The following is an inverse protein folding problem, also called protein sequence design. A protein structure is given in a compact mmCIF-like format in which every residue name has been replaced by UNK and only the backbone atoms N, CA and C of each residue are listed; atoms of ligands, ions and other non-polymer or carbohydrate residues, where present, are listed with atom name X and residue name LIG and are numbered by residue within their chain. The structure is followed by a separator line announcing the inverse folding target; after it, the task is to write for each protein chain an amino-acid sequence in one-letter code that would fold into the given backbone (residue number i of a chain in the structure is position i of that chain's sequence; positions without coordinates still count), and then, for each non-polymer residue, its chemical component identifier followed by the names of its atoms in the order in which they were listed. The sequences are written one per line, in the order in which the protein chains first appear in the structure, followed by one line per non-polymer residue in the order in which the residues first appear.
data_IF_658286111183
#
_entry.id   IF_658286111183
#
_cell.length_a   1.000
_cell.length_b   1.000
_cell.length_c   1.000
_cell.angle_alpha   90.00
_cell.angle_beta   90.00
_cell.angle_gamma   90.00
#
_symmetry.space_group_name_H-M   'P 1'
#
loop_
_entity.id
_entity.type
_entity.pdbx_description
1 polymer ?
#
# COMPACT_ATOMS: atom_id res chain seq x y z
N UNK A 1 -15.73 -5.60 32.06
CA UNK A 1 -15.29 -4.78 31.66
C UNK A 1 -13.48 -5.64 31.88
N UNK A 2 -13.41 -6.34 30.71
CA UNK A 2 -12.60 -7.47 30.43
C UNK A 2 -11.43 -6.52 29.16
N UNK A 3 -12.50 -6.25 28.64
CA UNK A 3 -11.88 -5.70 26.82
C UNK A 3 -11.27 -4.12 27.23
N UNK A 4 -12.04 -3.72 27.96
CA UNK A 4 -10.97 -1.93 28.36
C UNK A 4 -9.82 -2.23 29.42
N UNK A 5 -9.98 -2.97 30.32
CA UNK A 5 -8.46 -3.77 31.01
C UNK A 5 -7.85 -4.08 29.48
N UNK A 6 -7.79 -4.90 28.83
CA UNK A 6 -6.88 -5.47 27.68
C UNK A 6 -6.32 -4.45 27.16
N UNK A 7 -7.34 -3.86 26.56
CA UNK A 7 -6.75 -2.13 25.72
C UNK A 7 -5.89 -1.28 26.06
N UNK A 8 -6.12 -1.07 27.81
CA UNK A 8 -5.54 -0.29 28.18
C UNK A 8 -4.49 -0.65 28.96
N UNK A 9 -4.50 -1.80 29.41
CA UNK A 9 -3.33 -2.78 30.14
C UNK A 9 -2.12 -3.65 29.54
N UNK A 10 -2.76 -4.14 28.31
CA UNK A 10 -1.54 -4.67 27.50
C UNK A 10 -0.93 -4.15 26.89
N UNK A 11 0.31 -3.82 26.96
CA UNK A 11 1.15 -3.58 25.97
C UNK A 11 1.64 -3.76 24.63
N UNK A 12 1.15 -5.03 24.76
CA UNK A 12 1.19 -5.07 23.21
C UNK A 12 -0.45 -5.18 22.27
N UNK A 13 -1.17 -4.37 22.97
CA UNK A 13 -2.56 -4.17 22.11
C UNK A 13 -3.10 -2.79 22.94
N UNK A 14 -2.39 -1.95 23.56
CA UNK A 14 -2.72 -0.82 24.12
C UNK A 14 -2.88 0.16 23.15
N UNK A 15 -3.85 1.17 23.50
CA UNK A 15 -4.24 2.38 22.15
C UNK A 15 -3.24 3.48 22.30
N UNK A 16 -2.58 3.50 23.76
CA UNK A 16 -1.29 4.79 23.65
C UNK A 16 -0.13 4.30 23.24
N UNK A 17 0.15 3.22 22.07
CA UNK A 17 1.60 2.51 22.07
C UNK A 17 2.26 3.87 21.65
N UNK A 18 3.26 4.11 23.02
CA UNK A 18 4.42 5.02 22.68
C UNK A 18 5.08 4.97 21.64
N UNK A 19 5.33 3.80 21.57
CA UNK A 19 6.40 3.15 20.45
C UNK A 19 5.56 3.38 19.00
N UNK A 20 4.24 4.36 18.43
CA UNK A 20 3.93 4.15 17.31
C UNK A 20 4.01 5.26 16.88
N UNK A 21 4.31 6.82 17.82
CA UNK A 21 4.69 7.72 17.36
C UNK A 21 6.07 7.73 17.04
N UNK A 22 7.24 6.70 17.58
CA UNK A 22 8.43 6.51 17.69
C UNK A 22 8.42 5.95 16.23
N UNK A 23 8.47 6.97 14.80
CA UNK A 23 8.69 6.60 13.48
C UNK A 23 9.87 5.61 13.63
N UNK A 24 9.84 4.42 12.94
CA UNK A 24 10.60 3.65 12.85
C UNK A 24 11.48 4.30 11.96
N UNK A 25 12.84 4.54 12.26
CA UNK A 25 13.62 5.57 12.24
C UNK A 25 14.84 4.92 10.88
N UNK A 26 14.52 3.36 11.31
CA UNK A 26 15.39 2.74 9.96
C UNK A 26 14.63 2.37 9.07
N UNK A 27 13.16 2.77 9.12
CA UNK A 27 12.15 1.84 8.14
C UNK A 27 13.05 2.09 6.70
N UNK A 28 14.11 2.77 6.42
CA UNK A 28 14.53 3.60 5.15
C UNK A 28 14.40 2.35 3.77
N UNK A 29 14.70 0.80 4.85
CA UNK A 29 15.11 0.09 3.73
C UNK A 29 13.78 -0.66 3.11
N UNK A 30 12.69 -0.60 4.32
CA UNK A 30 11.56 -1.07 3.74
C UNK A 30 11.16 -0.28 2.93
N UNK A 31 10.97 1.08 3.27
CA UNK A 31 10.39 2.13 2.30
C UNK A 31 11.07 1.93 0.72
N UNK A 32 12.44 1.77 0.65
CA UNK A 32 13.40 1.59 -0.86
C UNK A 32 12.50 0.41 -1.19
N UNK A 33 12.67 -0.90 -0.59
CA UNK A 33 11.89 -1.89 -0.95
C UNK A 33 10.34 -1.85 -1.62
N UNK A 34 9.61 -1.21 -1.10
CA UNK A 34 8.42 -1.08 -1.60
C UNK A 34 8.03 0.30 -2.12
N UNK A 35 9.21 0.97 -2.39
CA UNK A 35 9.07 1.96 -3.65
C UNK A 35 9.83 1.45 -4.83
N UNK A 36 10.81 0.54 -4.45
CA UNK A 36 11.55 0.31 -5.77
C UNK A 36 10.82 -1.23 -6.00
N UNK A 37 9.84 -1.75 -5.53
CA UNK A 37 9.23 -2.81 -6.21
C UNK A 37 9.17 -3.24 -7.58
N UNK A 38 9.50 -4.74 -7.93
CA UNK A 38 9.64 -4.50 -9.22
C UNK A 38 8.25 -4.42 -9.92
N UNK A 39 7.09 -4.86 -9.52
CA UNK A 39 5.59 -4.83 -10.24
C UNK A 39 5.50 -2.99 -10.49
N UNK A 40 5.76 -2.67 -9.52
CA UNK A 40 5.54 -1.23 -9.26
C UNK A 40 6.60 -0.31 -10.39
N UNK A 41 7.67 -0.36 -10.71
CA UNK A 41 8.78 -0.11 -11.69
C UNK A 41 8.20 -0.44 -13.03
N UNK A 42 7.53 -1.58 -13.50
CA UNK A 42 6.84 -2.03 -14.27
C UNK A 42 5.93 -1.64 -14.82
N UNK A 43 5.04 -1.24 -13.91
CA UNK A 43 3.42 -0.58 -13.70
C UNK A 43 3.84 0.98 -14.33
N UNK A 44 4.51 1.73 -13.64
CA UNK A 44 4.88 3.37 -13.61
C UNK A 44 4.88 3.88 -14.89
N UNK A 45 5.28 3.34 -15.89
CA UNK A 45 4.81 3.74 -17.01
C UNK A 45 3.66 3.37 -17.97
N UNK A 46 2.65 2.60 -17.61
CA UNK A 46 1.84 1.85 -18.37
C UNK A 46 0.60 2.95 -17.49
N UNK A 47 -0.33 3.11 -19.13
CA UNK A 47 -1.94 3.75 -18.79
C UNK A 47 -2.58 2.70 -17.40
N UNK A 48 -2.86 3.12 -16.38
CA UNK A 48 -4.10 2.92 -15.44
C UNK A 48 -4.96 1.69 -16.24
N UNK A 49 -5.09 0.90 -17.12
CA UNK A 49 -6.01 0.15 -17.78
C UNK A 49 -6.08 -1.62 -17.01
N UNK A 50 -7.77 -1.38 -16.56
CA UNK A 50 -8.00 -2.94 -15.98
C UNK A 50 -7.89 -4.16 -17.51
N UNK A 51 -8.03 -3.48 -18.53
CA UNK A 51 -7.72 -4.48 -19.46
C UNK A 51 -7.26 -3.61 -20.95
N UNK A 52 -6.12 -3.71 -21.23
CA UNK A 52 -6.07 -2.92 -22.47
C UNK A 52 -6.57 -3.68 -24.09
N UNK A 53 -6.08 -4.58 -23.95
CA UNK A 53 -6.85 -5.37 -25.23
C UNK A 53 -7.94 -5.19 -25.76
N UNK A 54 -8.97 -5.11 -24.61
CA UNK A 54 -10.68 -5.10 -24.19
C UNK A 54 -10.65 -3.74 -24.81
N UNK A 55 -10.15 -2.84 -23.88
CA UNK A 55 -10.60 -1.30 -23.86
C UNK A 55 -9.82 -1.19 -25.47
N UNK A 56 -8.92 -1.16 -26.01
CA UNK A 56 -8.46 -0.92 -27.49
C UNK A 56 -9.53 -1.82 -28.40
N UNK A 57 -10.02 -2.41 -28.36
CA UNK A 57 -10.56 -3.45 -28.78
C UNK A 57 -12.24 -2.33 -29.28
N UNK A 58 -12.63 -1.91 -28.19
CA UNK A 58 -14.10 -1.12 -28.48
C UNK A 58 -13.89 0.49 -28.31
N UNK A 59 -12.57 0.57 -27.73
CA UNK A 59 -12.51 2.25 -27.83
C UNK A 59 -11.90 2.96 -29.29
N UNK A 60 -11.30 1.52 -30.01
CA UNK A 60 -10.38 2.29 -31.25
C UNK A 60 -12.03 2.64 -32.33
N UNK A 61 -12.08 3.78 -32.74
CA UNK A 61 -12.93 4.04 -34.26
C UNK A 61 -12.11 3.22 -34.99
N UNK A 62 -12.75 2.81 -36.15
CA UNK A 62 -12.87 2.09 -37.21
C UNK A 62 -12.80 3.36 -38.35
N UNK A 63 -11.36 4.13 -38.22
CA UNK A 63 -10.62 4.98 -39.28
C UNK A 63 -10.61 4.32 -40.39
N UNK A 64 -11.64 4.14 -41.40
CA UNK A 64 -11.00 3.91 -42.93
C UNK A 64 -9.01 4.40 -43.51
#
# INVERSE_FOLDING_TARGET
MQLIRNISGNPEVRVTKENRAAGVLDNFAEGEKYSQHALRKYVRNKSPEIMPSINGFFAKPDVE
#
